data_IF_448160809904
#
_entry.id   IF_448160809904
#
_cell.length_a   1.000
_cell.length_b   1.000
_cell.length_c   1.000
_cell.angle_alpha   90.00
_cell.angle_beta   90.00
_cell.angle_gamma   90.00
#
_symmetry.space_group_name_H-M   'P 1'
#
loop_
_entity.id
_entity.type
_entity.pdbx_description
1 polymer ?
#
# COMPACT_ATOMS: atom_id res chain seq x y z
N UNK A 1 -17.52 15.25 1.49
CA UNK A 1 -16.89 14.18 2.58
C UNK A 1 -16.41 14.28 3.48
N UNK A 2 -16.66 13.08 4.69
CA UNK A 2 -16.16 13.41 6.31
C UNK A 2 -14.82 13.63 6.04
N UNK A 3 -13.62 14.53 7.09
CA UNK A 3 -12.21 14.45 6.80
C UNK A 3 -11.67 13.20 7.47
N UNK A 4 -11.42 12.31 7.03
CA UNK A 4 -10.80 11.12 7.04
C UNK A 4 -9.87 11.60 8.81
N UNK A 5 -10.09 10.57 9.66
CA UNK A 5 -9.14 10.18 10.46
C UNK A 5 -7.79 9.71 10.79
N UNK A 6 -7.08 10.23 10.47
CA UNK A 6 -5.76 9.92 9.73
C UNK A 6 -5.19 9.22 11.14
N UNK A 7 -5.54 9.75 12.35
CA UNK A 7 -4.54 9.15 13.33
C UNK A 7 -4.37 7.36 13.70
N UNK A 8 -3.67 7.22 14.00
CA UNK A 8 -3.18 5.77 14.67
C UNK A 8 -3.55 6.28 15.99
N UNK A 9 -4.49 5.03 16.44
CA UNK A 9 -4.92 4.38 17.59
C UNK A 9 -4.33 2.70 18.06
N UNK A 10 -4.26 2.55 19.41
CA UNK A 10 -4.37 1.04 19.55
C UNK A 10 -5.37 0.25 19.20
N UNK A 11 -6.41 0.46 18.84
CA UNK A 11 -7.47 -0.33 18.68
C UNK A 11 -7.44 -0.55 16.89
N UNK A 12 -6.82 0.68 16.21
CA UNK A 12 -6.48 0.43 14.96
C UNK A 12 -5.24 -0.35 14.53
N UNK A 13 -4.44 -0.48 15.22
CA UNK A 13 -3.42 -1.16 14.62
C UNK A 13 -3.43 -2.82 15.39
N UNK A 14 -4.28 -2.97 16.65
CA UNK A 14 -4.86 -4.56 17.36
C UNK A 14 -5.54 -4.84 15.80
N UNK A 15 -7.04 -3.93 14.67
CA UNK A 15 -7.25 -4.63 14.15
C UNK A 15 -6.81 -5.16 13.02
N UNK A 16 -5.51 -3.80 12.57
CA UNK A 16 -4.41 -4.46 11.74
C UNK A 16 -3.87 -5.75 11.72
N UNK A 17 -3.82 -5.91 12.63
CA UNK A 17 -2.62 -7.04 13.48
C UNK A 17 -3.56 -8.10 12.92
N UNK A 18 -4.82 -8.33 13.42
CA UNK A 18 -5.72 -9.30 13.55
C UNK A 18 -6.31 -9.65 11.78
N UNK A 19 -5.92 -8.57 10.74
CA UNK A 19 -6.36 -8.60 9.25
C UNK A 19 -4.91 -9.16 8.91
N UNK A 20 -3.98 -9.27 9.73
CA UNK A 20 -2.83 -9.92 8.78
C UNK A 20 -2.62 -8.98 8.13
N UNK A 21 -2.38 -7.92 8.25
CA UNK A 21 -1.54 -6.69 7.70
C UNK A 21 -0.68 -6.67 7.73
N UNK A 22 0.82 -6.68 7.13
CA UNK A 22 2.14 -6.61 6.88
C UNK A 22 2.48 -7.94 6.97
N UNK A 23 1.64 -8.77 6.77
CA UNK A 23 2.16 -10.17 6.46
C UNK A 23 1.71 -11.09 5.44
N UNK A 24 2.26 -12.23 5.14
CA UNK A 24 2.25 -13.09 3.72
C UNK A 24 3.72 -12.47 3.12
N UNK A 25 3.94 -13.29 2.14
CA UNK A 25 4.85 -13.14 0.81
C UNK A 25 4.09 -13.24 0.00
N UNK A 26 5.35 -12.45 -1.56
CA UNK A 26 4.81 -12.20 -2.76
C UNK A 26 3.67 -11.86 -2.74
N UNK A 27 2.68 -13.09 -3.84
CA UNK A 27 1.05 -12.52 -3.91
C UNK A 27 0.30 -12.28 -2.80
N UNK A 28 0.69 -13.49 -1.59
CA UNK A 28 0.34 -13.38 -0.38
C UNK A 28 0.07 -12.20 0.62
N UNK A 29 1.44 -10.92 0.16
CA UNK A 29 1.81 -10.44 0.95
C UNK A 29 0.69 -9.38 1.27
N UNK A 30 -0.05 -8.65 2.82
CA UNK A 30 -0.84 -7.96 2.74
C UNK A 30 -0.30 -6.74 2.92
N UNK A 31 -0.47 -5.42 2.42
CA UNK A 31 0.18 -4.32 2.94
C UNK A 31 -0.37 -3.97 4.04
N UNK A 32 0.76 -2.68 4.59
CA UNK A 32 -0.14 -2.25 6.11
C UNK A 32 -0.22 -1.07 5.95
N UNK A 33 -0.23 -0.15 4.46
CA UNK A 33 -0.92 1.08 4.41
C UNK A 33 -0.94 0.64 2.89
N UNK A 34 -2.55 1.68 2.99
CA UNK A 34 -3.08 1.49 1.21
C UNK A 34 -3.47 2.95 1.08
N UNK A 35 -3.59 2.89 -0.85
CA UNK A 35 -3.76 4.69 -1.39
C UNK A 35 -4.81 5.12 -0.10
N UNK A 36 -5.58 4.82 0.32
CA UNK A 36 -6.60 5.55 1.10
C UNK A 36 -6.54 5.70 2.37
N UNK A 37 -5.23 5.10 2.95
CA UNK A 37 -4.76 5.44 4.51
C UNK A 37 -3.82 6.48 4.30
N UNK A 38 -3.06 7.40 3.25
CA UNK A 38 -2.07 7.79 3.30
C UNK A 38 -2.28 9.20 2.16
N UNK A 39 -3.23 10.32 2.68
CA UNK A 39 -3.59 11.19 2.09
C UNK A 39 -1.53 11.60 1.20
N UNK A 40 -1.89 11.02 -0.66
CA UNK A 40 -1.07 11.82 -1.00
C UNK A 40 -1.33 13.41 -1.44
N UNK A 41 -0.03 13.96 -1.29
CA UNK A 41 -0.21 15.64 -1.83
C UNK A 41 -0.13 15.57 -3.48
N UNK A 42 -0.41 14.46 -3.78
CA UNK A 42 -0.24 14.41 -5.05
C UNK A 42 -1.24 13.29 -5.80
N UNK A 43 -0.63 12.65 -6.44
CA UNK A 43 -0.74 11.12 -7.31
C UNK A 43 -0.43 9.80 -6.24
N UNK A 44 -1.07 8.93 -6.14
CA UNK A 44 -0.96 7.42 -5.85
C UNK A 44 -1.27 6.65 -6.63
N UNK A 45 -0.36 5.25 -6.64
CA UNK A 45 -0.83 4.47 -7.57
C UNK A 45 -0.93 3.17 -7.89
N UNK A 46 -1.40 2.52 -8.42
CA UNK A 46 -2.32 0.97 -8.08
C UNK A 46 -1.82 0.09 -9.06
N UNK A 47 -0.66 -0.50 -8.78
CA UNK A 47 -0.02 -1.93 -10.08
C UNK A 47 -0.05 -3.20 -10.12
N UNK A 48 -0.47 -3.58 -11.33
CA UNK A 48 -0.04 -5.36 -10.84
C UNK A 48 1.76 -5.37 -11.40
N UNK A 49 2.02 -5.94 -9.87
CA UNK A 49 3.65 -6.11 -10.75
C UNK A 49 3.53 -7.61 -11.20
N UNK A 50 4.42 -7.64 -12.08
CA UNK A 50 4.43 -9.42 -13.16
C UNK A 50 4.78 -10.05 -12.26
N UNK A 51 6.53 -10.15 -11.51
CA UNK A 51 7.01 -10.51 -10.38
C UNK A 51 6.06 -11.49 -9.42
N UNK A 52 5.41 -10.85 -8.72
CA UNK A 52 4.81 -10.81 -7.16
C UNK A 52 3.05 -11.50 -7.87
N UNK A 53 2.58 -10.94 -8.98
CA UNK A 53 1.18 -10.96 -9.51
C UNK A 53 0.58 -10.21 -8.32
N UNK A 54 0.82 -9.22 -7.52
CA UNK A 54 -0.04 -8.57 -6.38
C UNK A 54 -0.15 -7.07 -6.91
N UNK A 55 -1.13 -6.41 -5.92
CA UNK A 55 -1.42 -4.92 -6.52
C UNK A 55 -0.56 -3.97 -5.41
N UNK A 56 0.27 -3.56 -5.78
CA UNK A 56 1.26 -3.02 -5.20
C UNK A 56 0.60 -1.64 -5.21
N UNK A 57 0.64 -1.17 -3.57
CA UNK A 57 0.00 0.39 -2.91
C UNK A 57 0.78 1.56 -2.97
N UNK A 58 1.41 2.51 -4.33
CA UNK A 58 2.44 3.19 -4.10
C UNK A 58 1.75 4.83 -3.82
N UNK A 59 2.65 5.15 -3.02
CA UNK A 59 1.55 6.36 -1.90
C UNK A 59 2.67 7.47 -2.62
N UNK A 60 3.36 7.41 -3.33
CA UNK A 60 4.15 8.60 -4.17
C UNK A 60 4.28 8.35 -5.65
N UNK A 61 4.63 9.62 -6.40
CA UNK A 61 5.39 9.15 -8.28
C UNK A 61 6.39 8.83 -7.79
N UNK A 62 7.17 8.81 -7.09
CA UNK A 62 8.96 8.73 -6.66
C UNK A 62 9.07 6.82 -6.55
N UNK A 63 8.17 6.60 -5.86
CA UNK A 63 7.46 5.14 -4.83
C UNK A 63 7.49 4.19 -6.75
N UNK A 64 6.74 5.01 -7.31
CA UNK A 64 5.79 4.87 -8.66
C UNK A 64 7.07 4.56 -9.35
N UNK A 65 8.11 5.52 -9.71
CA UNK A 65 9.20 5.53 -10.26
C UNK A 65 9.97 4.29 -10.11
N UNK A 66 10.44 4.03 -9.23
CA UNK A 66 11.37 3.04 -8.49
C UNK A 66 10.83 1.72 -8.37
N UNK A 67 9.48 1.14 -8.82
CA UNK A 67 8.79 0.26 -8.56
C UNK A 67 9.03 -0.40 -10.43
N UNK A 68 8.91 1.09 -11.21
CA UNK A 68 9.19 0.61 -12.60
C UNK A 68 10.36 0.22 -13.21
N UNK A 69 11.82 1.36 -12.25
CA UNK A 69 13.20 0.69 -12.12
C UNK A 69 13.91 -0.71 -12.06
N UNK A 70 12.99 -1.00 -11.51
CA UNK A 70 13.47 -2.64 -10.31
C UNK A 70 12.69 -3.80 -11.67
N UNK A 71 12.29 -3.57 -12.49
CA UNK A 71 11.27 -4.42 -13.60
C UNK A 71 10.38 -4.86 -13.09
N UNK A 72 9.61 -4.23 -12.40
CA UNK A 72 8.49 -5.33 -11.93
C UNK A 72 7.38 -4.54 -12.90
N UNK A 73 7.24 -3.15 -13.82
CA UNK A 73 6.63 -3.73 -14.62
C UNK A 73 6.73 -3.89 -16.09
N UNK A 74 5.35 -4.52 -17.01
CA UNK A 74 5.86 -4.87 -18.29
C UNK A 74 5.06 -3.71 -19.14
#
# INVERSE_FOLDING_TARGET
MPKRQTGWTEKKIARYYKEGRGQGELGNYRPWLTIQDVPSNGRAHREIGWKTKREHHLLSDIEYNYFCLTGQMM
#
